data_IF_802915749879
#
_entry.id   IF_802915749879
#
_cell.length_a   1.000
_cell.length_b   1.000
_cell.length_c   1.000
_cell.angle_alpha   90.00
_cell.angle_beta   90.00
_cell.angle_gamma   90.00
#
_symmetry.space_group_name_H-M   'P 1'
#
loop_
_entity.id
_entity.type
_entity.pdbx_description
1 polymer ?
#
# COMPACT_ATOMS: atom_id res chain seq x y z
N UNK A 1 15.51 77.71 0.22
CA UNK A 1 16.45 77.32 -0.33
C UNK A 1 16.42 75.54 -0.39
N UNK A 2 16.02 74.74 -1.99
CA UNK A 2 16.19 73.64 -2.16
C UNK A 2 15.86 72.21 -1.30
N UNK A 3 14.82 71.37 -1.96
CA UNK A 3 14.90 70.04 -2.83
C UNK A 3 14.71 68.89 -1.47
N UNK A 4 14.32 68.06 -1.67
CA UNK A 4 13.48 67.49 -2.34
C UNK A 4 12.69 66.21 -1.72
N UNK A 5 11.79 66.06 -2.81
CA UNK A 5 10.88 64.43 -3.34
C UNK A 5 11.27 63.60 -2.84
N UNK A 6 10.88 62.32 -1.68
CA UNK A 6 11.24 60.87 -1.64
C UNK A 6 9.71 60.27 -1.89
N UNK A 7 9.27 60.00 -2.74
CA UNK A 7 8.49 58.70 -2.48
C UNK A 7 9.12 57.31 -2.82
N UNK A 8 8.95 56.48 -2.16
CA UNK A 8 9.74 54.92 -2.35
C UNK A 8 8.87 53.94 -1.73
N UNK A 9 8.06 53.52 -2.08
CA UNK A 9 7.27 52.05 -1.95
C UNK A 9 8.48 50.88 -2.09
N UNK A 10 7.82 50.03 -1.16
CA UNK A 10 9.27 48.85 -1.33
C UNK A 10 10.03 48.59 0.07
N UNK A 11 9.87 46.90 0.55
CA UNK A 11 9.68 46.03 0.13
C UNK A 11 10.05 44.70 1.59
N UNK A 12 9.00 43.80 1.46
CA UNK A 12 9.01 42.57 2.40
C UNK A 12 9.67 41.94 1.49
N UNK A 13 11.05 41.96 2.61
CA UNK A 13 12.29 40.82 2.78
C UNK A 13 11.89 39.39 2.26
N UNK A 14 11.33 38.84 1.25
CA UNK A 14 11.70 37.02 1.24
C UNK A 14 13.01 36.71 1.18
N UNK A 15 13.31 35.93 1.63
CA UNK A 15 14.73 35.56 2.10
C UNK A 15 14.74 34.19 1.04
N UNK A 16 15.45 34.78 -0.19
CA UNK A 16 16.51 33.98 -1.05
C UNK A 16 17.24 33.30 -0.68
N UNK A 17 17.19 31.43 -0.38
CA UNK A 17 18.21 30.80 -0.42
C UNK A 17 18.32 30.37 -2.13
N UNK A 18 19.16 30.82 -2.11
CA UNK A 18 19.58 29.72 -4.22
C UNK A 18 20.55 28.72 -3.44
N UNK A 19 20.27 27.48 -3.76
CA UNK A 19 20.94 26.46 -4.25
C UNK A 19 20.33 26.23 -5.88
N UNK A 20 21.93 26.58 -6.46
CA UNK A 20 21.39 26.17 -7.95
C UNK A 20 21.35 25.33 -8.76
N UNK A 21 20.34 24.92 -9.19
CA UNK A 21 20.23 24.27 -10.43
C UNK A 21 19.24 24.98 -11.43
N UNK A 22 19.46 25.93 -12.20
CA UNK A 22 18.88 26.03 -13.71
C UNK A 22 18.47 24.71 -14.23
N UNK A 23 17.16 25.03 -14.34
CA UNK A 23 16.29 24.07 -15.23
C UNK A 23 15.09 24.61 -15.13
N UNK A 24 14.42 25.32 -16.75
CA UNK A 24 13.52 25.58 -16.73
C UNK A 24 12.50 25.25 -16.79
N UNK A 25 11.54 25.40 -14.71
CA UNK A 25 10.26 24.64 -14.92
C UNK A 25 9.51 25.55 -15.02
N UNK A 26 8.13 25.83 -16.34
CA UNK A 26 7.00 26.24 -15.71
C UNK A 26 6.29 26.30 -14.77
N UNK A 27 5.64 27.67 -14.71
CA UNK A 27 4.54 27.30 -13.20
C UNK A 27 3.97 25.53 -13.06
N UNK A 28 3.61 25.76 -14.39
CA UNK A 28 2.93 23.68 -14.24
C UNK A 28 3.33 22.98 -13.58
N UNK A 29 4.56 22.85 -14.21
CA UNK A 29 5.23 21.93 -13.71
C UNK A 29 5.95 21.77 -12.27
N UNK A 30 5.46 22.98 -11.43
CA UNK A 30 5.79 23.39 -10.13
C UNK A 30 5.00 22.95 -9.37
N UNK A 31 3.51 23.20 -9.98
CA UNK A 31 2.44 22.43 -9.35
C UNK A 31 1.78 21.32 -9.69
N UNK A 32 2.81 20.13 -10.58
CA UNK A 32 3.02 19.08 -11.02
C UNK A 32 3.54 18.41 -9.75
N UNK A 33 4.91 19.01 -9.63
CA UNK A 33 5.99 18.44 -8.86
C UNK A 33 5.02 18.84 -7.06
N UNK A 34 4.57 19.59 -6.87
CA UNK A 34 3.98 19.79 -5.09
C UNK A 34 3.26 18.44 -5.22
N UNK A 35 2.04 18.47 -5.97
CA UNK A 35 1.12 17.61 -6.14
C UNK A 35 1.54 16.52 -6.46
N UNK A 36 2.92 16.03 -7.22
CA UNK A 36 3.45 14.61 -6.44
C UNK A 36 3.94 14.43 -5.36
N UNK A 37 4.52 15.26 -4.67
CA UNK A 37 5.05 15.55 -3.61
C UNK A 37 3.85 15.58 -2.18
N UNK A 38 3.02 16.01 -2.44
CA UNK A 38 1.58 15.62 -1.48
C UNK A 38 1.10 14.42 -1.67
N UNK A 39 0.91 13.99 -2.49
CA UNK A 39 0.38 12.80 -2.63
C UNK A 39 1.46 11.71 -2.36
N UNK A 40 2.25 11.42 -2.70
CA UNK A 40 3.45 11.23 -1.77
C UNK A 40 3.65 10.93 -0.72
N UNK A 41 3.49 11.94 0.41
CA UNK A 41 3.07 12.48 1.48
C UNK A 41 1.78 11.66 2.45
N UNK A 42 0.83 11.82 1.63
CA UNK A 42 -0.12 11.26 1.37
C UNK A 42 -0.41 9.42 1.92
N UNK A 43 0.56 8.80 0.56
CA UNK A 43 0.49 7.49 0.13
C UNK A 43 1.69 7.27 1.92
N UNK A 44 2.27 7.81 2.12
CA UNK A 44 3.24 7.60 3.34
C UNK A 44 2.77 7.65 4.50
N UNK A 45 1.13 8.41 5.26
CA UNK A 45 0.53 8.09 6.15
C UNK A 45 -0.57 6.88 6.65
N UNK A 46 -0.82 6.66 5.44
CA UNK A 46 -1.76 5.14 5.36
C UNK A 46 -1.01 3.79 4.71
N UNK A 47 0.25 4.00 4.46
CA UNK A 47 1.25 2.95 4.62
C UNK A 47 1.47 1.76 5.69
N UNK A 48 0.70 2.10 6.89
CA UNK A 48 1.29 1.38 7.83
C UNK A 48 -0.08 1.22 8.72
N UNK A 49 -1.12 0.97 7.68
CA UNK A 49 -2.66 0.75 8.78
C UNK A 49 -3.06 -1.12 8.11
N UNK A 50 -2.88 -1.47 9.25
CA UNK A 50 -2.96 -3.14 9.24
C UNK A 50 -4.87 -3.58 8.51
N UNK A 51 -4.40 -3.96 7.92
CA UNK A 51 -5.06 -4.44 7.01
C UNK A 51 -5.85 -6.10 6.99
N UNK A 52 -5.04 -6.91 7.43
CA UNK A 52 -5.51 -8.02 7.72
C UNK A 52 -3.83 -8.84 8.48
N UNK A 53 -4.44 -9.73 8.69
CA UNK A 53 -3.36 -10.86 9.62
C UNK A 53 -3.05 -12.20 9.36
N UNK A 54 -2.28 -13.03 10.01
CA UNK A 54 -2.50 -14.79 10.06
C UNK A 54 -3.57 -15.00 10.69
N UNK A 55 -4.17 -15.84 10.11
CA UNK A 55 -5.50 -17.04 10.75
C UNK A 55 -4.77 -17.19 11.98
N UNK A 56 -3.86 -17.88 12.36
CA UNK A 56 -2.81 -18.10 13.08
C UNK A 56 -1.65 -18.14 13.30
N UNK A 57 -0.82 -18.49 14.76
CA UNK A 57 0.37 -18.46 14.64
C UNK A 57 0.84 -20.14 14.24
N UNK A 58 2.11 -19.75 13.40
CA UNK A 58 2.76 -21.37 12.35
C UNK A 58 3.93 -21.21 13.18
N UNK A 59 4.61 -22.69 13.62
CA UNK A 59 5.26 -23.00 14.15
C UNK A 59 6.34 -24.09 13.42
N UNK A 60 7.84 -23.63 13.63
CA UNK A 60 8.83 -24.74 13.53
C UNK A 60 9.43 -25.26 15.13
N UNK A 61 9.75 -26.32 14.93
CA UNK A 61 10.24 -27.03 16.32
C UNK A 61 11.51 -28.31 15.70
N UNK A 62 12.77 -27.87 15.93
CA UNK A 62 13.85 -28.36 15.81
C UNK A 62 14.02 -29.81 16.51
N UNK A 63 13.57 -30.61 16.25
CA UNK A 63 13.55 -32.23 16.88
C UNK A 63 14.34 -33.09 16.68
N UNK A 64 15.42 -33.15 17.24
CA UNK A 64 16.36 -34.14 17.02
C UNK A 64 15.61 -35.70 17.67
N UNK A 65 15.82 -36.27 16.50
CA UNK A 65 15.88 -37.61 16.94
C UNK A 65 17.07 -38.26 16.44
N UNK A 66 17.54 -38.85 17.59
CA UNK A 66 18.47 -39.95 17.73
C UNK A 66 17.87 -41.25 17.25
N UNK A 67 18.30 -42.12 16.43
CA UNK A 67 18.19 -43.46 15.73
C UNK A 67 17.59 -44.15 17.09
N UNK A 68 16.35 -44.23 17.08
CA UNK A 68 15.79 -45.88 17.60
C UNK A 68 15.32 -45.20 19.39
N UNK A 69 16.05 -44.26 20.14
CA UNK A 69 15.41 -43.70 21.60
C UNK A 69 15.16 -42.18 21.27
N UNK A 70 13.69 -42.19 22.02
CA UNK A 70 13.44 -40.68 22.03
C UNK A 70 14.11 -40.10 23.23
N UNK A 71 15.36 -40.32 23.35
CA UNK A 71 15.99 -39.13 24.51
C UNK A 71 16.16 -37.72 24.30
N UNK A 72 15.48 -37.07 25.13
CA UNK A 72 15.36 -35.40 25.06
C UNK A 72 17.52 -35.34 25.57
N UNK A 73 18.11 -35.01 24.89
CA UNK A 73 19.69 -35.16 24.90
C UNK A 73 19.57 -33.59 26.24
N UNK A 74 19.88 -33.80 27.00
CA UNK A 74 20.19 -32.36 27.78
C UNK A 74 21.68 -31.69 27.28
N UNK A 75 21.14 -30.47 27.12
CA UNK A 75 22.61 -29.76 25.90
C UNK A 75 22.14 -29.00 24.65
N UNK A 76 21.53 -30.08 24.03
CA UNK A 76 21.14 -29.12 22.69
C UNK A 76 20.00 -28.34 22.27
N UNK A 77 19.46 -27.59 22.37
CA UNK A 77 18.44 -26.44 22.40
C UNK A 77 17.40 -26.62 21.37
N UNK A 78 16.23 -26.97 21.74
CA UNK A 78 15.54 -26.74 21.05
C UNK A 78 15.13 -25.32 20.19
N UNK A 79 15.84 -25.66 19.05
CA UNK A 79 15.26 -24.65 18.07
C UNK A 79 13.47 -24.32 18.03
N UNK A 80 12.60 -23.05 18.74
CA UNK A 80 11.39 -23.35 18.11
C UNK A 80 11.25 -21.64 18.39
N UNK A 81 10.43 -21.93 16.60
CA UNK A 81 10.54 -20.54 16.20
C UNK A 81 9.25 -20.11 16.07
N UNK A 82 8.35 -19.18 16.28
CA UNK A 82 6.79 -18.97 16.10
C UNK A 82 6.85 -17.87 15.08
N UNK A 83 5.99 -17.79 14.22
CA UNK A 83 5.67 -16.52 13.57
C UNK A 83 4.42 -16.48 13.42
N UNK A 84 3.95 -14.79 13.63
CA UNK A 84 2.57 -14.76 12.91
C UNK A 84 3.49 -13.56 11.95
N UNK A 85 1.92 -12.68 11.84
CA UNK A 85 2.66 -11.50 10.86
C UNK A 85 1.32 -10.83 10.64
N UNK A 86 1.40 -9.89 10.47
CA UNK A 86 0.11 -8.52 9.93
C UNK A 86 0.65 -8.03 8.69
N UNK A 87 -0.89 -7.67 7.79
CA UNK A 87 -0.42 -7.20 6.26
C UNK A 87 -0.73 -6.05 6.40
N UNK A 88 -0.41 -5.17 5.69
CA UNK A 88 -0.53 -3.21 5.41
C UNK A 88 -1.33 -3.46 3.72
N UNK A 89 -1.08 -2.15 3.50
CA UNK A 89 -1.74 -1.89 1.96
C UNK A 89 -0.52 -2.53 0.88
N UNK A 90 0.90 -2.10 1.52
CA UNK A 90 1.96 -2.28 0.84
C UNK A 90 3.22 -3.89 1.54
N UNK A 91 3.12 -3.68 2.19
CA UNK A 91 4.24 -4.49 3.28
C UNK A 91 3.57 -6.00 3.68
N UNK A 92 4.24 -6.80 4.57
CA UNK A 92 4.13 -7.57 5.50
C UNK A 92 4.98 -7.75 6.87
N UNK A 93 4.41 -7.70 7.67
CA UNK A 93 5.36 -7.05 9.23
C UNK A 93 4.98 -8.51 9.85
N UNK A 94 5.99 -8.93 10.04
CA UNK A 94 6.78 -10.66 10.64
C UNK A 94 7.01 -10.48 11.98
N UNK A 95 6.08 -11.04 13.19
CA UNK A 95 6.42 -11.11 13.98
C UNK A 95 7.04 -12.43 14.57
N UNK A 96 8.16 -12.38 14.72
CA UNK A 96 8.98 -13.97 15.07
C UNK A 96 9.22 -14.01 16.08
N UNK A 97 8.82 -15.11 17.06
CA UNK A 97 9.35 -15.33 18.80
C UNK A 97 10.20 -16.41 18.24
N UNK A 98 11.42 -16.39 18.92
CA UNK A 98 12.70 -17.38 18.89
C UNK A 98 12.42 -17.72 20.61
N UNK A 99 11.85 -19.18 20.66
CA UNK A 99 12.07 -19.45 22.30
C UNK A 99 13.30 -20.51 22.16
N UNK A 100 14.24 -20.96 21.54
CA UNK A 100 15.64 -21.56 21.85
C UNK A 100 16.03 -20.40 22.39
N UNK A 101 17.59 -21.10 22.80
CA UNK A 101 18.47 -20.28 23.94
C UNK A 101 19.44 -19.51 23.16
N UNK A 102 19.80 -19.57 21.71
CA UNK A 102 20.74 -19.09 21.11
C UNK A 102 19.86 -18.49 19.74
N UNK A 103 20.94 -18.28 19.48
CA UNK A 103 19.95 -17.15 17.54
C UNK A 103 19.57 -18.51 16.26
N UNK A 104 18.34 -17.81 16.09
CA UNK A 104 18.30 -18.94 14.75
C UNK A 104 19.34 -18.07 13.72
N UNK A 105 20.09 -18.91 12.97
CA UNK A 105 20.99 -18.18 11.71
C UNK A 105 20.33 -17.73 10.97
N UNK A 106 19.07 -18.67 10.31
CA UNK A 106 17.86 -17.86 8.74
C UNK A 106 16.76 -18.33 9.35
N UNK A 107 15.58 -17.16 8.75
CA UNK A 107 14.48 -17.33 8.88
C UNK A 107 14.12 -16.86 7.31
N UNK A 108 13.65 -18.20 6.30
CA UNK A 108 13.97 -17.35 5.02
C UNK A 108 12.25 -17.94 4.62
N UNK A 109 11.98 -17.59 3.39
CA UNK A 109 10.66 -18.40 2.74
C UNK A 109 10.09 -17.37 1.29
N UNK A 110 8.72 -17.44 0.95
CA UNK A 110 7.85 -16.93 -0.23
C UNK A 110 6.50 -16.60 0.73
N UNK A 111 6.45 -15.30 -0.14
CA UNK A 111 4.79 -14.96 0.62
C UNK A 111 4.39 -15.08 -0.68
N UNK A 112 3.20 -15.95 -1.00
CA UNK A 112 2.46 -16.12 -2.13
C UNK A 112 0.50 -15.50 -1.93
N UNK A 113 0.25 -13.90 -2.42
CA UNK A 113 -0.67 -13.51 -2.36
C UNK A 113 -2.10 -13.38 -3.56
N UNK A 114 -1.85 -14.59 -3.95
CA UNK A 114 -2.62 -14.80 -5.05
C UNK A 114 -2.21 -14.11 -6.57
N UNK A 115 -1.58 -13.19 -6.27
CA UNK A 115 -1.57 -11.79 -7.04
C UNK A 115 -0.59 -11.48 -7.62
N UNK A 116 0.92 -12.17 -6.07
CA UNK A 116 1.84 -12.20 -6.58
C UNK A 116 2.72 -12.97 -5.84
N UNK A 117 4.06 -13.53 -5.98
CA UNK A 117 5.17 -14.21 -5.01
C UNK A 117 6.26 -13.07 -4.54
N UNK A 118 6.81 -13.20 -3.06
CA UNK A 118 7.98 -12.38 -2.95
C UNK A 118 8.70 -13.03 -2.30
N UNK A 119 10.20 -13.39 -2.10
CA UNK A 119 10.72 -14.39 -1.30
C UNK A 119 11.37 -13.06 -0.34
N UNK A 120 11.58 -14.05 1.29
CA UNK A 120 11.95 -13.03 2.29
C UNK A 120 12.81 -13.98 3.02
N UNK A 121 14.24 -13.24 3.88
CA UNK A 121 14.91 -13.92 4.40
C UNK A 121 15.15 -12.96 5.53
N UNK A 122 15.61 -13.38 6.57
CA UNK A 122 15.70 -13.03 8.05
C UNK A 122 16.92 -13.63 9.08
N UNK A 123 18.33 -12.74 8.70
CA UNK A 123 19.60 -13.61 9.74
C UNK A 123 19.85 -13.49 10.65
N UNK A 124 20.31 -14.02 11.46
CA UNK A 124 20.51 -13.78 13.19
C UNK A 124 19.32 -13.35 13.95
N UNK A 125 18.36 -14.39 13.54
CA UNK A 125 17.16 -13.99 14.65
C UNK A 125 17.22 -14.45 16.22
N UNK A 126 17.19 -12.88 17.03
CA UNK A 126 17.37 -13.32 18.22
C UNK A 126 16.91 -13.97 19.14
N UNK A 127 16.57 -14.11 20.24
CA UNK A 127 15.96 -14.77 21.27
C UNK A 127 14.73 -13.92 21.95
N UNK A 128 13.71 -14.52 21.91
CA UNK A 128 12.40 -13.44 22.21
C UNK A 128 11.72 -13.13 20.85
N UNK A 129 11.19 -11.82 21.22
CA UNK A 129 10.00 -11.29 19.82
C UNK A 129 11.12 -10.44 19.12
N UNK A 130 11.06 -10.60 17.76
CA UNK A 130 12.18 -9.85 16.94
C UNK A 130 10.71 -9.43 15.81
N UNK A 131 11.03 -8.27 15.09
CA UNK A 131 9.93 -7.32 14.59
C UNK A 131 10.55 -7.42 12.79
N UNK A 132 10.08 -8.02 11.86
CA UNK A 132 10.73 -7.44 10.71
C UNK A 132 9.94 -6.78 9.48
N UNK A 133 9.99 -6.51 8.39
CA UNK A 133 9.09 -5.84 8.08
C UNK A 133 9.16 -6.16 6.21
N UNK A 134 8.73 -6.94 4.81
CA UNK A 134 8.95 -7.00 3.77
C UNK A 134 7.73 -5.64 3.47
N UNK A 135 8.59 -5.04 2.60
CA UNK A 135 7.82 -4.11 1.42
C UNK A 135 7.14 -4.84 0.17
N UNK A 136 7.07 -3.75 -0.94
CA UNK A 136 6.80 -4.34 -1.78
C UNK A 136 6.19 -5.49 -2.18
N UNK A 137 4.93 -5.54 -0.98
CA UNK A 137 3.78 -6.29 -1.60
C UNK A 137 2.48 -5.92 -1.33
N UNK A 138 2.07 -5.12 -2.68
CA UNK A 138 1.22 -4.44 -2.83
C UNK A 138 0.00 -5.28 -2.76
N UNK A 139 -1.26 -4.67 -1.68
CA UNK A 139 -2.84 -4.68 -2.22
C UNK A 139 -3.34 -4.87 -3.57
N UNK A 140 -3.07 -5.66 -4.08
CA UNK A 140 -3.63 -5.63 -5.49
C UNK A 140 -5.31 -6.39 -5.60
N UNK A 141 -5.70 -6.37 -5.09
CA UNK A 141 -7.96 -6.56 -5.07
C UNK A 141 -7.96 -6.19 -3.81
N UNK A 142 -9.21 -6.05 -3.84
CA UNK A 142 -9.80 -5.39 -2.40
C UNK A 142 -10.42 -6.41 -1.34
N UNK A 143 -9.83 -7.80 -1.52
CA UNK A 143 -9.73 -8.39 -0.93
C UNK A 143 -8.26 -9.75 -1.43
N UNK A 144 -7.86 -10.64 -0.65
CA UNK A 144 -6.77 -11.33 -1.25
C UNK A 144 -6.80 -12.11 0.28
N UNK A 145 -5.94 -13.60 -0.19
CA UNK A 145 -5.92 -14.51 0.46
C UNK A 145 -4.44 -14.37 0.53
N UNK A 146 -3.43 -14.85 1.78
CA UNK A 146 -1.78 -14.61 1.97
C UNK A 146 -1.50 -15.89 2.55
N UNK A 147 -0.83 -16.73 1.64
CA UNK A 147 -0.07 -17.79 2.20
C UNK A 147 1.75 -17.55 2.46
N UNK A 148 2.49 -17.45 3.34
CA UNK A 148 3.49 -17.84 3.61
C UNK A 148 4.29 -18.98 4.31
N UNK A 149 4.96 -19.52 3.06
CA UNK A 149 5.94 -20.55 3.34
C UNK A 149 7.32 -20.56 3.60
N UNK A 150 7.34 -20.94 4.92
CA UNK A 150 8.84 -20.59 5.47
C UNK A 150 9.73 -21.57 6.11
N UNK A 151 11.06 -21.62 6.52
CA UNK A 151 11.81 -22.10 6.91
C UNK A 151 12.92 -21.40 8.21
N UNK A 152 13.53 -22.58 8.92
CA UNK A 152 13.93 -21.97 10.03
C UNK A 152 15.46 -23.07 9.48
N UNK A 153 16.62 -21.90 9.90
CA UNK A 153 17.81 -22.88 9.52
C UNK A 153 18.82 -22.41 10.75
N UNK A 154 19.06 -23.25 11.21
CA UNK A 154 20.34 -23.13 12.46
C UNK A 154 21.42 -23.92 11.42
N UNK A 155 22.85 -23.96 12.60
CA UNK A 155 24.54 -24.23 12.54
C UNK A 155 24.27 -24.91 11.00
N UNK A 156 23.93 -24.67 9.88
CA UNK A 156 24.10 -24.93 8.76
C UNK A 156 23.06 -25.49 8.32
N UNK A 157 21.93 -25.93 8.85
CA UNK A 157 21.03 -27.35 8.17
C UNK A 157 19.90 -26.41 8.35
N UNK A 158 18.68 -26.80 7.63
CA UNK A 158 17.18 -26.73 7.56
C UNK A 158 16.42 -27.07 8.89
N UNK A 159 16.13 -27.02 9.82
CA UNK A 159 15.55 -27.83 11.46
C UNK A 159 13.89 -27.60 11.11
N UNK A 160 13.01 -27.20 9.87
CA UNK A 160 12.35 -27.31 9.41
C UNK A 160 11.47 -26.51 9.06
N UNK A 161 10.09 -26.54 8.41
CA UNK A 161 9.06 -25.44 7.88
C UNK A 161 7.87 -25.52 8.26
N UNK A 162 6.69 -24.55 8.09
CA UNK A 162 5.87 -24.23 8.26
C UNK A 162 5.19 -23.21 6.87
N UNK A 163 3.91 -23.13 6.98
CA UNK A 163 2.88 -22.64 6.42
C UNK A 163 1.92 -21.75 7.18
N UNK A 164 2.10 -20.48 7.08
CA UNK A 164 1.24 -20.05 7.77
C UNK A 164 0.06 -18.94 6.55
N UNK A 165 -1.18 -19.00 6.91
CA UNK A 165 -2.31 -18.80 5.88
C UNK A 165 -3.05 -17.31 6.52
N UNK A 166 -3.63 -16.25 5.72
CA UNK A 166 -4.43 -15.35 6.49
C UNK A 166 -4.79 -14.56 4.91
N UNK A 167 -5.38 -13.35 5.60
CA UNK A 167 -5.68 -12.59 4.45
C UNK A 167 -5.67 -11.09 4.98
N UNK A 168 -6.20 -10.19 3.81
CA UNK A 168 -6.18 -8.81 4.09
C UNK A 168 -7.48 -7.97 2.98
N UNK A 169 -7.62 -7.20 3.52
CA UNK A 169 -8.84 -6.33 2.33
C UNK A 169 -8.53 -4.84 2.63
N UNK A 170 -9.07 -3.95 1.39
CA UNK A 170 -8.98 -3.11 1.58
C UNK A 170 -10.22 -2.20 2.53
N UNK A 171 -9.65 -1.17 3.35
CA UNK A 171 -10.45 -0.30 4.28
C UNK A 171 -11.98 -0.44 3.77
N UNK A 172 -12.92 -0.72 4.57
CA UNK A 172 -14.59 -0.25 4.24
C UNK A 172 -15.14 1.11 4.22
N UNK A 173 -13.60 1.89 4.38
CA UNK A 173 -14.26 3.36 4.30
C UNK A 173 -13.55 3.71 2.29
N UNK A 174 -12.36 2.97 2.29
CA UNK A 174 -12.46 3.28 0.84
C UNK A 174 -13.32 2.49 -0.07
N UNK A 175 -13.84 1.05 -0.11
CA UNK A 175 -14.73 0.64 -0.47
C UNK A 175 -15.82 1.19 -0.77
N UNK A 176 -16.52 1.80 0.27
CA UNK A 176 -17.63 2.92 0.27
C UNK A 176 -17.56 4.02 -0.56
N UNK A 177 -16.79 4.06 -0.91
CA UNK A 177 -15.89 5.32 -2.15
C UNK A 177 -16.54 4.82 -3.61
N UNK A 178 -17.02 4.01 -3.67
CA UNK A 178 -17.02 3.16 -5.10
C UNK A 178 -18.42 2.36 -5.26
N UNK A 179 -18.74 2.06 -6.26
CA UNK A 179 -20.18 2.17 -6.40
C UNK A 179 -19.83 0.43 -7.30
N UNK A 180 -21.02 -0.17 -7.49
CA UNK A 180 -21.06 -1.67 -8.05
C UNK A 180 -21.10 -1.09 -9.68
N UNK A 181 -21.37 -0.40 -10.36
CA UNK A 181 -21.26 0.23 -11.89
C UNK A 181 -22.04 -1.42 -12.32
N UNK A 182 -21.45 -1.99 -13.68
CA UNK A 182 -22.60 -2.87 -14.07
C UNK A 182 -22.14 -4.12 -13.78
N UNK A 183 -21.17 -4.65 -12.44
CA UNK A 183 -20.94 -5.88 -12.11
C UNK A 183 -21.62 -6.06 -10.95
N UNK A 184 -22.54 -5.65 -10.27
CA UNK A 184 -23.39 -6.73 -9.15
C UNK A 184 -22.99 -5.98 -8.29
N UNK A 185 -21.89 -5.52 -8.19
CA UNK A 185 -20.80 -5.76 -6.64
C UNK A 185 -19.57 -4.47 -6.53
N UNK A 186 -19.32 -3.89 -5.39
CA UNK A 186 -18.08 -2.77 -5.54
C UNK A 186 -16.85 -3.43 -5.52
N UNK A 187 -16.80 -4.59 -5.04
CA UNK A 187 -15.66 -5.28 -5.01
C UNK A 187 -15.31 -5.52 -6.25
N UNK A 188 -16.30 -6.92 -7.31
CA UNK A 188 -16.05 -6.45 -8.55
C UNK A 188 -15.71 -5.27 -9.37
N UNK A 189 -16.67 -4.49 -9.48
CA UNK A 189 -16.28 -3.09 -10.11
C UNK A 189 -14.84 -2.65 -9.81
N UNK A 190 -14.20 -2.29 -8.75
CA UNK A 190 -13.49 -1.65 -8.42
C UNK A 190 -12.08 -2.76 -8.38
N UNK A 191 -11.74 -4.46 -8.21
CA UNK A 191 -11.03 -4.86 -8.94
C UNK A 191 -10.92 -5.18 -10.48
N UNK A 192 -11.39 -4.94 -11.42
CA UNK A 192 -11.98 -4.57 -12.60
C UNK A 192 -11.16 -2.87 -12.37
N UNK A 193 -11.37 -1.70 -12.60
CA UNK A 193 -11.37 -1.42 -13.01
C UNK A 193 -9.43 -0.49 -12.50
N UNK A 194 -9.34 -0.91 -11.30
CA UNK A 194 -7.84 -0.97 -10.78
C UNK A 194 -6.80 -2.00 -11.73
N UNK A 195 -7.42 -3.25 -12.27
CA UNK A 195 -6.63 -4.23 -12.87
C UNK A 195 -6.42 -3.74 -14.41
N UNK A 196 -7.26 -2.60 -14.82
CA UNK A 196 -7.38 -1.90 -16.29
C UNK A 196 -6.32 -1.09 -15.95
N UNK A 197 -7.05 0.12 -14.78
CA UNK A 197 -6.63 1.55 -15.21
C UNK A 197 -5.57 2.07 -14.32
N UNK A 198 -5.38 1.31 -13.12
CA UNK A 198 -4.20 1.49 -11.92
C UNK A 198 -3.36 1.85 -12.49
N UNK A 199 -2.48 1.13 -13.43
CA UNK A 199 -1.30 1.35 -14.00
C UNK A 199 -1.01 2.75 -14.86
N UNK A 200 -2.20 2.69 -15.30
CA UNK A 200 -2.77 4.24 -15.99
C UNK A 200 -2.16 5.51 -15.59
N UNK A 201 -2.45 5.39 -13.66
CA UNK A 201 -2.93 6.33 -12.89
C UNK A 201 -2.09 6.62 -12.02
N UNK A 202 -0.71 5.87 -12.24
CA UNK A 202 0.12 5.57 -11.37
C UNK A 202 0.32 4.89 -10.04
N UNK A 203 -1.25 4.27 -9.87
CA UNK A 203 -1.29 3.40 -8.26
C UNK A 203 -0.46 2.43 -8.69
N UNK A 204 -0.02 2.08 -7.20
CA UNK A 204 1.03 1.23 -6.58
C UNK A 204 -0.40 -0.29 -6.56
N UNK A 205 -0.91 0.08 -5.64
CA UNK A 205 -2.00 -0.65 -5.08
C UNK A 205 -3.56 -0.32 -5.07
N UNK A 206 -4.23 -1.38 -4.73
CA UNK A 206 -5.88 -1.10 -4.96
C UNK A 206 -6.42 0.42 -3.82
N UNK A 207 -5.75 0.51 -2.77
CA UNK A 207 -6.33 1.38 -1.42
C UNK A 207 -5.71 3.04 -2.64
N UNK A 208 -4.29 3.29 -3.01
CA UNK A 208 -3.66 4.09 -3.57
C UNK A 208 -4.74 4.81 -4.88
N UNK A 209 -5.30 3.68 -5.38
CA UNK A 209 -6.21 4.04 -6.64
C UNK A 209 -7.51 4.81 -6.26
N UNK A 210 -8.24 4.17 -5.27
CA UNK A 210 -9.34 5.02 -4.84
C UNK A 210 -8.92 5.91 -4.11
N UNK A 211 -8.15 6.15 -3.49
CA UNK A 211 -7.67 7.37 -3.09
C UNK A 211 -7.31 8.63 -3.84
N UNK A 212 -6.72 8.44 -5.52
CA UNK A 212 -6.22 8.91 -6.07
C UNK A 212 -7.92 9.46 -7.12
N UNK A 213 -8.55 8.41 -7.20
CA UNK A 213 -9.98 8.69 -8.25
C UNK A 213 -10.74 9.39 -6.95
N UNK A 214 -10.79 9.66 -5.54
CA UNK A 214 -11.43 10.58 -4.68
C UNK A 214 -10.67 11.82 -4.81
N UNK A 215 -9.21 12.06 -4.75
CA UNK A 215 -8.55 13.44 -5.25
C UNK A 215 -9.21 14.32 -6.23
N UNK A 216 -9.69 13.21 -7.31
CA UNK A 216 -9.55 13.88 -8.70
C UNK A 216 -11.16 14.24 -8.56
N UNK A 217 -12.30 13.42 -7.95
CA UNK A 217 -13.30 13.73 -7.81
C UNK A 217 -13.51 15.22 -7.21
N UNK A 218 -12.76 15.34 -5.87
CA UNK A 218 -12.50 16.98 -5.06
C UNK A 218 -11.85 17.77 -6.04
N UNK A 219 -10.92 17.79 -7.03
CA UNK A 219 -10.77 18.48 -7.76
C UNK A 219 -11.89 18.90 -9.16
N UNK A 220 -12.33 17.79 -9.00
CA UNK A 220 -13.48 18.77 -10.25
C UNK A 220 -14.54 19.11 -9.97
N UNK A 221 -14.50 19.12 -8.76
CA UNK A 221 -15.96 19.86 -7.81
C UNK A 221 -15.02 21.18 -7.47
N UNK A 222 -14.08 21.20 -6.76
CA UNK A 222 -13.14 22.46 -6.85
C UNK A 222 -12.96 23.49 -7.82
N UNK A 223 -13.00 23.14 -8.97
CA UNK A 223 -12.92 23.52 -10.43
C UNK A 223 -14.19 24.24 -11.38
N UNK A 224 -15.56 23.27 -10.08
CA UNK A 224 -16.87 23.69 -11.25
C UNK A 224 -16.86 22.80 -12.66
N UNK A 225 -15.68 21.18 -12.67
CA UNK A 225 -15.60 21.20 -14.24
C UNK A 225 -17.02 20.65 -14.55
N UNK A 226 -17.95 20.79 -15.82
CA UNK A 226 -18.72 20.09 -16.13
C UNK A 226 -18.45 18.83 -16.83
N UNK A 227 -19.28 18.24 -16.77
CA UNK A 227 -19.44 16.79 -17.22
C UNK A 227 -19.64 16.81 -18.85
N UNK A 228 -18.34 15.94 -19.14
CA UNK A 228 -18.37 15.52 -20.63
C UNK A 228 -19.69 15.38 -21.13
N UNK A 229 -19.76 13.91 -20.80
CA UNK A 229 -21.28 12.97 -21.09
C UNK A 229 -21.70 12.05 -19.90
N UNK A 230 -23.25 11.98 -20.44
CA UNK A 230 -23.76 10.81 -19.53
C UNK A 230 -22.45 9.62 -19.92
N UNK A 231 -22.39 8.66 -19.28
CA UNK A 231 -21.92 7.38 -19.28
C UNK A 231 -23.20 6.31 -19.29
N UNK A 232 -23.40 5.65 -19.94
CA UNK A 232 -24.26 4.76 -20.26
C UNK A 232 -23.72 3.08 -19.56
N UNK A 233 -24.95 3.20 -18.92
CA UNK A 233 -24.66 1.66 -18.23
C UNK A 233 -25.77 1.03 -17.24
N UNK A 234 -25.73 -0.12 -16.10
CA UNK A 234 -26.61 -0.13 -15.11
C UNK A 234 -26.38 1.04 -13.99
N UNK A 235 -25.85 1.66 -13.63
CA UNK A 235 -26.08 2.58 -12.35
C UNK A 235 -26.26 3.62 -13.14
N UNK A 236 -27.20 4.27 -12.68
CA UNK A 236 -27.96 5.45 -13.36
C UNK A 236 -27.00 7.10 -12.98
N UNK A 237 -27.64 7.91 -14.10
CA UNK A 237 -26.84 8.74 -13.20
C UNK A 237 -25.08 9.04 -13.50
N UNK A 238 -24.57 8.51 -14.17
CA UNK A 238 -23.05 8.15 -13.77
C UNK A 238 -22.34 9.24 -15.14
N UNK A 239 -21.70 10.35 -14.95
CA UNK A 239 -21.55 11.08 -15.93
C UNK A 239 -19.79 11.27 -16.15
N UNK A 240 -18.99 11.23 -17.07
CA UNK A 240 -17.59 11.54 -17.32
C UNK A 240 -16.95 13.07 -17.42
N UNK A 241 -16.42 12.83 -16.23
CA UNK A 241 -15.09 14.41 -16.55
C UNK A 241 -14.17 13.66 -16.94
N UNK A 242 -13.46 14.97 -17.44
CA UNK A 242 -11.92 15.29 -18.19
C UNK A 242 -11.47 16.18 -17.47
N UNK A 243 -9.73 15.57 -17.28
CA UNK A 243 -8.86 17.00 -16.47
C UNK A 243 -7.65 16.28 -16.93
N UNK A 244 -6.66 16.99 -17.66
CA UNK A 244 -5.15 16.92 -17.72
C UNK A 244 -4.52 15.50 -18.31
N UNK A 245 -5.54 15.04 -18.84
CA UNK A 245 -5.40 13.52 -19.97
C UNK A 245 -5.69 12.32 -18.76
N UNK A 246 -6.49 12.93 -17.66
CA UNK A 246 -7.16 11.85 -16.65
C UNK A 246 -8.83 11.81 -17.08
N UNK A 247 -9.46 11.03 -16.87
CA UNK A 247 -11.02 11.09 -16.86
C UNK A 247 -11.31 10.04 -15.66
N UNK A 248 -12.88 10.48 -15.00
CA UNK A 248 -13.55 9.99 -13.81
C UNK A 248 -15.03 9.55 -14.49
N UNK A 249 -15.23 8.26 -14.17
CA UNK A 249 -16.72 8.08 -14.25
C UNK A 249 -17.42 8.62 -12.63
N UNK A 250 -17.90 9.49 -12.34
CA UNK A 250 -19.12 9.18 -10.86
C UNK A 250 -20.33 9.63 -11.25
N UNK A 251 -21.27 8.82 -10.40
CA UNK A 251 -22.85 9.09 -9.88
C UNK A 251 -22.45 10.19 -9.64
N UNK A 252 -23.65 11.16 -10.43
CA UNK A 252 -23.82 12.79 -10.24
C UNK A 252 -25.01 13.05 -8.92
N UNK A 253 -25.55 14.06 -8.54
CA UNK A 253 -26.58 15.00 -8.32
C UNK A 253 -26.04 16.19 -8.85
N UNK A 254 -27.38 16.69 -9.41
CA UNK A 254 -27.08 18.49 -10.07
C UNK A 254 -26.05 18.39 -11.04
N UNK A 255 -25.59 16.83 -11.69
CA UNK A 255 -24.39 17.61 -12.35
C UNK A 255 -22.74 17.58 -11.46
N UNK A 256 -22.87 17.30 -10.12
CA UNK A 256 -21.69 17.24 -9.45
C UNK A 256 -21.55 15.92 -8.83
N UNK A 257 -20.22 15.47 -8.89
CA UNK A 257 -19.71 14.49 -8.85
C UNK A 257 -19.75 13.96 -7.29
N UNK A 258 -20.73 14.04 -6.51
CA UNK A 258 -20.47 13.61 -5.31
C UNK A 258 -21.37 12.44 -4.72
N UNK A 259 -21.73 11.32 -5.63
CA UNK A 259 -21.80 10.25 -5.18
C UNK A 259 -20.83 8.56 -5.36
N UNK A 260 -21.27 7.98 -5.51
CA UNK A 260 -20.01 6.47 -6.01
C UNK A 260 -19.12 7.17 -6.92
N UNK A 261 -18.00 6.49 -6.87
CA UNK A 261 -17.01 6.49 -7.76
C UNK A 261 -16.91 5.86 -8.77
N UNK A 262 -16.97 5.27 -10.33
CA UNK A 262 -17.34 4.15 -10.64
C UNK A 262 -16.24 3.68 -11.54
N UNK A 263 -15.23 4.68 -12.16
CA UNK A 263 -14.05 4.47 -13.14
C UNK A 263 -13.03 5.60 -12.76
N UNK A 264 -12.00 5.53 -13.18
CA UNK A 264 -10.54 6.17 -13.43
C UNK A 264 -9.84 5.35 -13.76
N UNK A 265 -9.29 6.34 -14.83
CA UNK A 265 -8.18 6.21 -16.05
C UNK A 265 -7.42 7.65 -16.73
N UNK A 266 -7.09 7.49 -17.61
CA UNK A 266 -6.43 8.26 -18.36
C UNK A 266 -7.25 8.12 -19.44
#
# INVERSE_FOLDING_TARGET
>A
MRRGILRLTGMIAIILVLVGVFCTRTLANVEDDLRAQQVTNITHNYGNEILGSSDSSSEIRGIQTNKGEEKILGNTLPNYVILNWNATEDSIIFDITNLGIDLVDLVYGTIDTGNMKKSFQFSNVGIGKNKYTVSGVPLLTCEEKIKIVWYAKDGGETFGSATSTGSRQIPQSLLNLWGPGSFGSRTKCLDYHFGQHGREVSASNICEYVRLADEFRKRVIELKLTPQKLVDGKTPNVYRFRYNGYYLDAVCVNLVPIGDLISFGK
#
